data_IF_571491281385
#
_entry.id   IF_571491281385
#
_cell.length_a   1.000
_cell.length_b   1.000
_cell.length_c   1.000
_cell.angle_alpha   90.00
_cell.angle_beta   90.00
_cell.angle_gamma   90.00
#
_symmetry.space_group_name_H-M   'P 1'
#
loop_
_entity.id
_entity.type
_entity.pdbx_description
1 polymer ?
#
# COMPACT_ATOMS: atom_id res chain seq x y z
N UNK A 1 -39.20 -13.96 20.46
CA UNK A 1 -40.06 -12.81 19.88
C UNK A 1 -39.50 -11.74 20.14
N UNK A 2 -38.64 -11.40 20.02
CA UNK A 2 -37.59 -9.64 20.14
C UNK A 2 -37.94 -8.92 18.85
N UNK A 3 -39.12 -8.31 19.64
CA UNK A 3 -39.56 -6.81 19.07
C UNK A 3 -38.66 -5.67 18.64
N UNK A 4 -37.83 -5.61 17.58
CA UNK A 4 -37.42 -4.61 16.88
C UNK A 4 -38.14 -3.65 16.43
N UNK A 5 -39.03 -2.92 17.37
CA UNK A 5 -39.19 -1.43 16.70
C UNK A 5 -38.35 -0.42 16.87
N UNK A 6 -37.37 -0.20 16.24
CA UNK A 6 -37.38 1.92 16.31
C UNK A 6 -37.47 1.96 14.72
N UNK A 7 -38.10 2.47 14.11
CA UNK A 7 -38.17 3.20 12.77
C UNK A 7 -37.28 3.83 12.22
N UNK A 8 -36.58 3.28 11.48
CA UNK A 8 -35.46 3.99 10.52
C UNK A 8 -36.07 4.89 9.87
N UNK A 9 -35.91 6.61 10.06
CA UNK A 9 -36.47 7.22 9.57
C UNK A 9 -36.89 7.15 8.18
N UNK A 10 -37.67 7.90 6.83
CA UNK A 10 -37.67 7.42 6.10
C UNK A 10 -37.41 8.46 5.10
N UNK A 11 -36.33 8.99 5.01
CA UNK A 11 -35.76 10.18 4.35
C UNK A 11 -36.11 10.23 2.94
N UNK A 12 -37.07 11.31 2.58
CA UNK A 12 -38.25 11.56 1.31
C UNK A 12 -37.13 11.93 0.56
N UNK A 13 -36.88 11.20 -0.85
CA UNK A 13 -36.06 11.31 -2.03
C UNK A 13 -35.65 12.60 -2.51
N UNK A 14 -35.35 13.19 -1.77
CA UNK A 14 -34.66 14.79 -2.72
C UNK A 14 -33.08 14.91 -2.10
N UNK A 15 -32.59 14.74 -1.36
CA UNK A 15 -31.44 14.59 -0.48
C UNK A 15 -30.77 12.78 -0.11
N UNK A 16 -30.81 12.40 -1.88
CA UNK A 16 -29.76 11.24 -1.43
C UNK A 16 -28.26 11.77 -1.91
N UNK A 17 -27.66 12.30 -0.68
CA UNK A 17 -25.99 11.89 -1.43
C UNK A 17 -25.77 10.84 -1.84
N UNK A 18 -25.01 10.41 -2.80
CA UNK A 18 -24.54 9.34 -3.92
C UNK A 18 -23.67 8.59 -1.96
N UNK A 19 -24.04 7.25 -2.19
CA UNK A 19 -23.03 6.73 -1.14
C UNK A 19 -21.63 6.71 -1.46
N UNK A 20 -20.88 6.82 -0.35
CA UNK A 20 -19.68 7.06 -0.81
C UNK A 20 -19.00 5.46 -0.73
N UNK A 21 -17.39 5.16 -1.47
CA UNK A 21 -17.39 3.75 -1.71
C UNK A 21 -16.03 3.49 -0.98
N UNK A 22 -15.28 2.07 -0.79
CA UNK A 22 -14.68 1.96 -0.13
C UNK A 22 -13.65 0.79 -1.46
N UNK A 23 -12.45 0.96 -1.78
CA UNK A 23 -11.91 0.63 -2.83
C UNK A 23 -10.36 -0.38 -2.42
N UNK A 24 -10.13 -1.02 -2.08
CA UNK A 24 -8.78 -1.60 -1.40
C UNK A 24 -7.86 -2.25 -2.43
N UNK A 25 -6.66 -1.76 -2.76
CA UNK A 25 -5.47 -2.63 -3.82
C UNK A 25 -4.56 -3.15 -2.73
N UNK A 26 -4.28 -3.83 -2.50
CA UNK A 26 -3.36 -4.76 -1.42
C UNK A 26 -2.47 -5.97 -2.76
N UNK A 27 -1.15 -6.40 -2.07
CA UNK A 27 -0.42 -7.21 -2.88
C UNK A 27 1.02 -7.24 -1.70
N UNK A 28 2.02 -7.68 -2.25
CA UNK A 28 2.98 -7.99 -1.84
C UNK A 28 3.90 -6.30 -2.67
N UNK A 29 5.24 -6.16 -2.04
CA UNK A 29 5.93 -5.01 -1.83
C UNK A 29 5.97 -5.51 -3.41
N UNK A 30 6.55 -4.45 -4.48
CA UNK A 30 6.75 -4.69 -6.16
C UNK A 30 5.40 -5.21 -6.86
N UNK A 31 4.25 -4.99 -6.47
CA UNK A 31 3.37 -5.85 -7.13
C UNK A 31 2.68 -4.63 -7.78
N UNK A 32 3.23 -3.53 -7.79
CA UNK A 32 2.83 -2.33 -8.35
C UNK A 32 1.55 -1.38 -7.88
N UNK A 33 1.47 -1.23 -6.78
CA UNK A 33 0.44 -1.19 -5.48
C UNK A 33 -0.43 0.72 -6.51
N UNK A 34 1.01 1.17 -5.93
CA UNK A 34 1.22 3.02 -5.98
C UNK A 34 1.03 3.31 -7.43
N UNK A 35 1.09 2.46 -8.19
CA UNK A 35 0.97 2.53 -9.22
C UNK A 35 0.02 2.35 -9.90
N UNK A 36 -0.84 1.46 -9.70
CA UNK A 36 -2.26 1.30 -9.74
C UNK A 36 -3.32 2.15 -9.66
N UNK A 37 -2.75 2.19 -7.86
CA UNK A 37 -3.12 4.08 -7.24
C UNK A 37 -3.44 5.44 -8.02
N UNK A 38 -2.20 5.49 -8.56
CA UNK A 38 -2.03 6.51 -9.61
C UNK A 38 -2.36 6.70 -10.81
N UNK A 39 -2.56 5.55 -11.25
CA UNK A 39 -3.30 5.32 -12.66
C UNK A 39 -4.99 5.69 -12.20
N UNK A 40 -5.83 5.37 -10.86
CA UNK A 40 -6.73 5.57 -10.60
C UNK A 40 -7.20 6.86 -10.27
N UNK A 41 -6.24 7.15 -9.28
CA UNK A 41 -6.04 8.52 -8.93
C UNK A 41 -6.26 9.74 -10.31
N UNK A 42 -5.36 9.42 -11.33
CA UNK A 42 -5.23 10.12 -12.47
C UNK A 42 -6.56 10.07 -13.46
N UNK A 43 -7.61 8.75 -13.68
CA UNK A 43 -8.70 8.85 -14.20
C UNK A 43 -10.04 9.20 -13.92
N UNK A 44 -9.64 9.72 -12.18
CA UNK A 44 -10.77 10.68 -11.63
C UNK A 44 -10.80 11.77 -11.90
N UNK A 45 -9.24 12.34 -11.98
CA UNK A 45 -9.39 13.90 -11.89
C UNK A 45 -9.37 13.62 -13.35
N UNK A 46 -8.89 12.86 -14.77
CA UNK A 46 -9.46 13.40 -16.26
C UNK A 46 -11.17 12.95 -16.80
N UNK A 47 -11.90 12.60 -15.29
CA UNK A 47 -13.25 12.49 -15.52
C UNK A 47 -13.49 14.24 -14.76
N UNK A 48 -13.18 14.62 -14.28
CA UNK A 48 -13.14 16.59 -13.55
C UNK A 48 -13.62 16.27 -11.85
N UNK A 49 -13.10 15.00 -11.46
CA UNK A 49 -13.53 14.47 -9.91
C UNK A 49 -12.19 15.37 -8.90
N UNK A 50 -12.48 16.13 -7.96
CA UNK A 50 -11.83 16.48 -7.01
C UNK A 50 -11.07 15.66 -6.14
N UNK A 51 -10.13 15.37 -6.78
CA UNK A 51 -8.87 14.28 -5.54
C UNK A 51 -7.89 15.04 -4.50
N UNK A 52 -7.82 14.18 -3.54
CA UNK A 52 -6.61 14.13 -2.59
C UNK A 52 -5.69 12.91 -2.80
N UNK A 53 -4.61 13.06 -2.91
CA UNK A 53 -3.64 11.85 -2.34
C UNK A 53 -3.15 12.10 -1.16
N UNK A 54 -3.09 11.25 0.10
CA UNK A 54 -2.33 10.55 0.93
C UNK A 54 -1.31 9.99 1.18
N UNK A 55 -0.79 10.23 2.23
CA UNK A 55 0.58 9.15 2.14
C UNK A 55 1.33 9.30 3.67
N UNK A 56 1.55 8.00 4.11
CA UNK A 56 2.02 7.94 5.68
C UNK A 56 3.36 9.01 5.73
N UNK A 57 3.28 10.02 7.17
CA UNK A 57 5.02 10.58 6.90
C UNK A 57 5.62 9.42 7.84
N UNK A 58 5.50 8.14 8.09
CA UNK A 58 6.80 6.85 8.75
C UNK A 58 7.13 6.87 7.18
N UNK A 59 7.34 6.48 6.36
CA UNK A 59 7.42 5.93 5.16
C UNK A 59 8.19 6.98 4.03
N UNK A 60 9.86 6.76 4.65
CA UNK A 60 10.31 8.00 4.12
C UNK A 60 11.61 7.27 2.76
N UNK A 61 11.19 6.53 2.05
CA UNK A 61 12.10 5.99 1.03
C UNK A 61 12.25 6.52 -0.09
N UNK A 62 10.64 7.45 -0.69
CA UNK A 62 10.82 8.08 -2.26
C UNK A 62 10.77 9.79 -0.85
N UNK A 63 11.33 10.20 -1.23
CA UNK A 63 11.72 11.78 -0.30
C UNK A 63 10.56 11.89 0.28
N UNK A 64 10.84 12.88 1.09
CA UNK A 64 10.19 14.14 2.06
C UNK A 64 9.29 15.02 1.11
N UNK A 65 9.46 15.18 0.27
CA UNK A 65 8.70 15.74 -0.91
C UNK A 65 7.02 15.25 -1.40
N UNK A 66 5.95 16.12 -1.52
CA UNK A 66 4.80 16.02 -1.17
C UNK A 66 3.83 15.63 -2.76
N UNK A 67 4.83 14.28 -3.39
CA UNK A 67 4.75 13.68 -4.62
C UNK A 67 4.83 12.47 -4.31
N UNK A 68 3.63 11.33 -4.49
CA UNK A 68 4.19 10.14 -5.04
C UNK A 68 3.87 10.11 -6.24
N UNK A 69 5.38 9.23 -6.52
CA UNK A 69 6.27 8.84 -8.21
C UNK A 69 6.09 7.54 -7.88
N UNK A 70 5.67 6.63 -8.96
CA UNK A 70 5.95 5.32 -9.38
C UNK A 70 5.54 5.15 -11.30
N UNK A 71 6.64 4.69 -11.97
CA UNK A 71 6.39 4.58 -13.44
C UNK A 71 6.14 6.26 -14.00
N UNK A 72 7.23 7.22 -13.45
CA UNK A 72 6.93 7.81 -14.26
C UNK A 72 5.92 9.42 -14.19
N UNK A 73 4.53 8.51 -13.51
CA UNK A 73 3.42 9.48 -12.87
C UNK A 73 3.81 10.20 -11.79
N UNK A 74 3.87 11.28 -11.48
CA UNK A 74 3.86 12.24 -10.00
C UNK A 74 2.39 12.78 -9.66
N UNK A 75 1.92 12.54 -8.36
CA UNK A 75 0.93 13.29 -8.00
C UNK A 75 1.30 14.27 -6.71
N UNK A 76 0.61 15.34 -6.44
CA UNK A 76 0.97 15.89 -5.39
C UNK A 76 0.57 15.04 -3.93
N UNK A 77 0.60 14.90 -2.81
CA UNK A 77 0.14 14.34 -2.10
C UNK A 77 0.45 15.15 -0.43
N UNK A 78 -0.06 14.50 0.30
CA UNK A 78 -0.15 15.15 2.08
C UNK A 78 0.51 14.05 2.77
N UNK A 79 1.41 14.03 3.22
CA UNK A 79 2.40 13.50 4.34
C UNK A 79 1.58 13.68 5.31
N UNK A 80 1.08 12.72 6.30
CA UNK A 80 0.12 12.67 7.29
C UNK A 80 0.75 11.50 8.63
N UNK A 81 0.96 12.09 9.12
CA UNK A 81 0.60 10.80 10.73
C UNK A 81 -0.48 9.94 10.98
N UNK A 82 -1.39 10.56 10.78
CA UNK A 82 -2.76 10.10 11.44
C UNK A 82 -3.62 10.61 9.80
N UNK A 83 -4.86 9.29 9.68
CA UNK A 83 -5.51 10.21 8.54
C UNK A 83 -6.78 11.43 8.94
N UNK A 84 -7.07 10.87 10.20
CA UNK A 84 -8.09 11.79 11.45
C UNK A 84 -7.85 13.38 10.77
N UNK A 85 -6.30 13.35 11.31
CA UNK A 85 -6.37 15.35 10.98
C UNK A 85 -6.36 15.48 9.51
N UNK A 86 -6.30 14.67 8.54
CA UNK A 86 -6.68 15.32 7.31
C UNK A 86 -7.55 16.60 7.14
N UNK A 87 -8.74 16.33 7.65
CA UNK A 87 -10.19 17.37 7.45
C UNK A 87 -9.79 18.60 7.71
N UNK A 88 -9.00 19.03 9.02
CA UNK A 88 -8.49 20.06 9.79
C UNK A 88 -7.44 20.27 8.70
N UNK A 89 -6.25 19.60 9.04
CA UNK A 89 -5.03 20.50 7.67
C UNK A 89 -5.61 20.76 6.94
N UNK A 90 -6.30 19.69 6.02
CA UNK A 90 -6.48 20.47 4.50
C UNK A 90 -7.84 21.53 4.31
N UNK A 91 -8.36 21.69 5.25
CA UNK A 91 -9.14 23.20 5.49
C UNK A 91 -10.77 22.35 5.47
N UNK A 92 -11.62 22.86 6.10
CA UNK A 92 -13.10 22.12 5.71
C UNK A 92 -14.07 22.15 4.65
N UNK A 93 -13.49 23.05 3.71
CA UNK A 93 -14.63 23.97 3.34
C UNK A 93 -14.05 23.55 1.44
N UNK A 94 -12.53 22.83 1.85
CA UNK A 94 -11.34 22.24 0.71
C UNK A 94 -11.90 20.76 0.75
N UNK A 95 -11.97 20.50 1.91
CA UNK A 95 -12.10 19.13 2.07
C UNK A 95 -14.03 18.42 1.35
N UNK A 96 -14.92 19.84 2.02
CA UNK A 96 -16.27 19.08 1.56
C UNK A 96 -16.23 19.11 -0.22
N UNK A 97 -15.39 19.73 -1.11
CA UNK A 97 -14.95 19.89 -2.54
C UNK A 97 -14.55 18.70 -2.83
N UNK A 98 -13.94 17.59 -1.73
CA UNK A 98 -13.45 16.49 -2.71
C UNK A 98 -14.79 15.43 -3.34
N UNK A 99 -14.18 14.64 -3.82
CA UNK A 99 -15.02 13.63 -4.51
C UNK A 99 -14.55 12.23 -4.37
N UNK A 100 -12.77 12.01 -4.13
CA UNK A 100 -11.93 11.11 -4.28
C UNK A 100 -11.03 11.23 -3.41
N UNK A 101 -10.63 10.40 -2.37
CA UNK A 101 -9.16 10.43 -1.57
C UNK A 101 -8.42 8.90 -1.67
N UNK A 102 -7.13 9.34 -2.04
CA UNK A 102 -6.09 8.20 -2.73
C UNK A 102 -5.13 8.12 -1.18
N UNK A 103 -4.95 7.12 -0.55
CA UNK A 103 -4.31 6.30 0.47
C UNK A 103 -3.33 5.59 -0.51
N UNK A 104 -2.22 5.92 0.02
CA UNK A 104 -1.08 5.19 -0.40
C UNK A 104 -0.08 4.41 0.63
N UNK A 105 0.47 3.39 1.04
CA UNK A 105 1.23 2.75 1.96
C UNK A 105 0.46 2.69 3.39
N UNK A 106 -0.97 2.41 3.22
CA UNK A 106 -1.63 2.38 4.33
C UNK A 106 -1.69 1.44 5.72
N UNK A 107 -1.10 0.52 5.27
CA UNK A 107 -0.19 -0.17 7.04
C UNK A 107 0.44 0.52 7.61
N UNK A 108 0.67 1.40 7.27
CA UNK A 108 1.14 2.59 8.00
C UNK A 108 -0.02 4.18 9.01
N UNK A 109 -1.18 3.61 9.05
CA UNK A 109 -1.75 4.44 9.24
C UNK A 109 -3.11 3.44 10.31
N UNK A 110 -3.32 3.73 11.47
CA UNK A 110 -3.90 2.99 12.33
C UNK A 110 -5.33 3.28 12.77
N UNK A 111 -5.59 4.40 12.25
CA UNK A 111 -6.91 4.68 12.06
C UNK A 111 -7.90 5.09 10.77
N UNK A 112 -7.05 3.92 9.98
CA UNK A 112 -7.34 3.89 8.74
C UNK A 112 -9.30 3.51 8.52
N UNK A 113 -9.54 2.49 9.44
CA UNK A 113 -10.74 2.03 9.87
C UNK A 113 -11.73 3.18 10.01
N UNK A 114 -11.39 4.03 10.59
CA UNK A 114 -12.01 4.75 11.38
C UNK A 114 -12.05 6.31 10.35
N UNK A 115 -11.13 6.61 9.30
CA UNK A 115 -11.07 6.93 8.34
C UNK A 115 -11.93 6.83 7.15
N UNK A 116 -11.77 5.45 6.88
CA UNK A 116 -12.75 4.80 5.76
C UNK A 116 -14.35 4.64 6.32
N UNK A 117 -14.85 4.61 7.36
CA UNK A 117 -16.28 4.64 7.59
C UNK A 117 -17.14 6.29 7.53
N UNK A 118 -15.55 7.46 7.96
CA UNK A 118 -16.05 8.80 8.04
C UNK A 118 -16.41 8.98 6.59
N UNK A 119 -15.12 8.82 6.02
CA UNK A 119 -15.19 9.42 4.38
C UNK A 119 -16.06 8.83 3.59
N UNK A 120 -16.28 7.67 3.74
CA UNK A 120 -17.39 6.86 2.71
C UNK A 120 -19.14 7.11 2.95
N UNK A 121 -19.10 6.30 4.46
CA UNK A 121 -20.18 6.59 4.93
C UNK A 121 -20.91 7.88 5.47
N UNK A 122 -20.19 8.44 6.02
CA UNK A 122 -20.74 9.57 6.38
C UNK A 122 -20.65 10.97 5.24
N UNK A 123 -19.44 11.24 5.21
CA UNK A 123 -18.93 12.46 3.52
C UNK A 123 -19.67 12.38 2.53
N UNK A 124 -19.68 11.28 1.96
CA UNK A 124 -19.92 10.54 0.71
C UNK A 124 -18.54 10.47 -0.07
N UNK A 125 -17.94 10.17 0.09
CA UNK A 125 -16.42 10.34 -0.74
C UNK A 125 -15.94 8.73 -0.96
N UNK A 126 -15.71 8.80 -2.40
CA UNK A 126 -14.50 7.54 -2.47
C UNK A 126 -13.52 7.23 -2.14
N UNK A 127 -13.25 6.68 -1.52
CA UNK A 127 -12.06 5.90 -0.91
C UNK A 127 -11.21 4.95 -1.51
N UNK A 128 -9.85 5.24 -1.83
CA UNK A 128 -8.83 4.25 -3.15
C UNK A 128 -7.86 3.91 -2.03
N UNK A 129 -7.59 3.13 -1.07
CA UNK A 129 -6.39 2.32 -0.73
C UNK A 129 -5.57 1.45 -0.89
N UNK A 130 -4.44 1.64 -0.81
CA UNK A 130 -3.46 0.87 -1.35
C UNK A 130 -2.28 0.92 -0.01
N UNK A 131 -2.08 -0.84 0.58
CA UNK A 131 -1.27 -0.98 1.19
C UNK A 131 -0.78 -2.44 0.56
N UNK A 132 0.16 -2.83 1.84
CA UNK A 132 0.44 -4.39 2.10
C UNK A 132 -0.83 -5.25 3.14
N UNK A 133 -1.11 -6.09 2.40
CA UNK A 133 -2.30 -7.09 2.96
C UNK A 133 -1.50 -7.66 3.78
N UNK A 134 0.04 -7.82 4.27
CA UNK A 134 0.83 -8.71 5.14
C UNK A 134 2.62 -8.41 5.27
N UNK A 135 3.03 -8.47 6.65
CA UNK A 135 4.04 -8.35 6.81
C UNK A 135 4.86 -9.27 5.91
N UNK A 136 6.33 -9.06 6.42
CA UNK A 136 7.40 -9.98 5.91
C UNK A 136 7.35 -11.33 6.75
N UNK A 137 6.40 -11.66 7.38
CA UNK A 137 6.11 -12.65 8.70
C UNK A 137 4.91 -13.29 7.75
N UNK A 138 3.92 -12.69 7.09
CA UNK A 138 2.85 -12.97 6.39
C UNK A 138 1.93 -12.69 7.57
N UNK A 139 1.56 -11.97 8.69
CA UNK A 139 0.92 -11.64 9.24
C UNK A 139 -0.06 -10.31 8.89
N UNK A 140 -0.79 -9.62 9.31
CA UNK A 140 -1.94 -8.74 9.08
C UNK A 140 -0.84 -7.56 9.08
N UNK A 141 -0.51 -6.37 8.15
CA UNK A 141 0.19 -5.40 8.42
C UNK A 141 -0.55 -3.92 8.77
N UNK A 142 -0.81 -3.66 9.92
CA UNK A 142 -2.03 -2.87 10.46
C UNK A 142 -3.11 -2.73 9.87
N UNK A 143 -3.50 -2.13 9.90
CA UNK A 143 -5.29 -2.01 9.85
C UNK A 143 -6.06 -2.36 8.31
N UNK A 144 -4.76 -2.65 7.30
CA UNK A 144 -5.65 -3.02 5.72
C UNK A 144 -6.64 -3.62 5.81
N UNK A 145 -6.11 -4.90 6.77
CA UNK A 145 -7.52 -5.88 6.20
C UNK A 145 -8.85 -5.93 7.27
N UNK A 146 -8.77 -4.57 8.22
CA UNK A 146 -9.76 -4.68 8.98
C UNK A 146 -11.14 -3.68 7.77
N UNK A 147 -10.27 -3.08 6.84
CA UNK A 147 -11.14 -2.28 6.14
C UNK A 147 -11.64 -3.52 5.01
N UNK A 148 -11.67 -4.44 4.90
CA UNK A 148 -12.39 -5.63 3.92
C UNK A 148 -13.66 -5.55 3.60
N UNK A 149 -14.05 -5.59 5.37
CA UNK A 149 -15.30 -5.55 5.20
C UNK A 149 -16.58 -4.63 4.94
N UNK A 150 -15.64 -3.33 4.52
CA UNK A 150 -15.80 -1.92 4.24
C UNK A 150 -16.39 -1.94 2.77
N UNK A 151 -15.12 -3.04 2.25
CA UNK A 151 -14.66 -2.16 0.94
C UNK A 151 -15.64 -2.84 -0.09
N UNK A 152 -16.18 -1.94 -1.23
CA UNK A 152 -16.90 -2.48 -2.02
C UNK A 152 -16.51 -3.53 -3.57
N UNK A 153 -14.57 -3.11 -3.32
CA UNK A 153 -14.17 -3.70 -4.29
C UNK A 153 -12.84 -4.11 -3.31
N UNK A 154 -11.98 -5.32 -3.66
CA UNK A 154 -10.95 -5.41 -2.71
C UNK A 154 -9.83 -6.12 -4.26
N UNK A 155 -8.78 -6.14 -5.09
CA UNK A 155 -7.83 -6.33 -5.50
C UNK A 155 -6.34 -6.64 -5.09
N UNK A 156 -6.23 -7.91 -5.25
CA UNK A 156 -4.96 -8.21 -5.01
C UNK A 156 -4.11 -8.61 -5.97
N UNK A 157 -3.32 -7.84 -5.88
CA UNK A 157 -1.89 -7.65 -6.71
C UNK A 157 -0.73 -8.71 -6.53
N UNK A 158 -0.35 -9.14 -7.95
CA UNK A 158 1.44 -10.05 -7.81
C UNK A 158 2.45 -9.32 -7.95
N UNK A 159 3.20 -9.47 -7.63
CA UNK A 159 4.33 -9.27 -7.97
C UNK A 159 4.82 -10.57 -9.05
N UNK A 160 6.56 -10.32 -9.28
CA UNK A 160 7.16 -11.51 -10.30
C UNK A 160 8.18 -12.17 -9.44
N UNK A 161 8.02 -13.52 -8.67
CA UNK A 161 9.44 -13.81 -8.06
C UNK A 161 10.38 -13.64 -8.41
N UNK A 162 11.47 -13.04 -7.58
CA UNK A 162 12.66 -12.82 -8.06
C UNK A 162 13.72 -14.19 -8.04
N UNK A 163 12.87 -15.55 -7.62
CA UNK A 163 13.82 -16.64 -7.74
C UNK A 163 13.27 -17.65 -8.86
N UNK A 164 11.97 -17.26 -9.32
CA UNK A 164 11.30 -18.64 -9.87
C UNK A 164 10.48 -17.48 -11.43
N UNK A 165 10.58 -16.38 -11.22
CA UNK A 165 9.85 -15.47 -12.20
C UNK A 165 8.48 -15.79 -12.11
N UNK A 166 7.77 -16.43 -11.63
CA UNK A 166 6.41 -17.15 -11.09
C UNK A 166 6.19 -16.32 -10.37
N UNK A 167 4.36 -15.89 -10.41
CA UNK A 167 3.94 -14.99 -9.21
C UNK A 167 4.09 -14.92 -7.98
N UNK A 168 4.06 -13.65 -7.88
CA UNK A 168 4.47 -13.54 -6.34
C UNK A 168 3.64 -12.97 -5.28
N UNK A 169 3.20 -13.29 -4.02
CA UNK A 169 2.19 -13.32 -3.14
C UNK A 169 2.79 -12.12 -1.78
N UNK A 170 4.32 -12.51 -1.57
CA UNK A 170 4.27 -12.45 -0.60
C UNK A 170 5.96 -11.60 -0.64
N UNK A 171 5.89 -10.89 0.16
CA UNK A 171 7.29 -10.02 0.78
C UNK A 171 8.30 -10.92 1.82
N UNK A 172 9.26 -10.99 1.02
CA UNK A 172 10.71 -11.78 2.35
C UNK A 172 11.35 -10.66 2.37
N UNK A 173 11.60 -10.87 3.65
CA UNK A 173 13.03 -10.04 4.25
C UNK A 173 14.26 -10.84 4.22
N UNK A 174 15.41 -10.37 3.43
CA UNK A 174 16.44 -11.37 2.70
C UNK A 174 17.68 -10.69 4.07
N UNK A 175 17.45 -10.22 4.91
CA UNK A 175 18.39 -9.40 5.99
C UNK A 175 17.74 -10.55 7.51
N UNK A 176 18.63 -10.56 8.25
CA UNK A 176 18.44 -10.82 9.91
C UNK A 176 17.82 -9.90 10.66
N UNK A 177 17.24 -8.77 10.06
CA UNK A 177 16.43 -8.01 10.98
C UNK A 177 14.98 -8.30 11.57
N UNK A 178 14.72 -7.95 12.47
CA UNK A 178 13.33 -8.81 13.19
C UNK A 178 12.41 -7.86 13.25
N UNK A 179 13.02 -6.36 13.30
CA UNK A 179 11.39 -5.06 13.80
C UNK A 179 10.53 -5.20 12.46
N UNK A 180 9.40 -5.30 12.84
CA UNK A 180 8.48 -5.22 11.73
C UNK A 180 8.58 -4.45 10.78
N UNK A 181 8.37 -3.01 11.32
CA UNK A 181 8.46 -1.61 10.43
C UNK A 181 9.74 -1.71 10.27
N UNK A 182 10.52 -2.25 9.18
CA UNK A 182 11.93 -1.63 8.55
C UNK A 182 11.63 -0.75 7.42
N UNK A 183 12.08 0.37 7.29
CA UNK A 183 11.57 1.09 6.07
C UNK A 183 12.71 0.83 5.19
N UNK A 184 12.77 0.17 4.14
CA UNK A 184 13.90 -0.15 3.15
C UNK A 184 13.12 -0.47 1.92
N UNK A 185 14.12 -1.06 0.39
CA UNK A 185 13.63 -1.21 -0.74
C UNK A 185 13.85 -2.88 -0.56
N UNK A 186 14.52 -2.80 -2.36
CA UNK A 186 14.80 -3.59 -2.70
C UNK A 186 15.94 -4.79 -1.90
N UNK A 187 16.84 -4.17 -1.66
CA UNK A 187 18.50 -3.99 -0.59
C UNK A 187 17.34 -5.47 0.51
N UNK A 188 16.74 -4.64 0.99
CA UNK A 188 15.69 -5.34 2.00
C UNK A 188 15.05 -6.71 1.33
N UNK A 189 14.11 -6.18 0.80
CA UNK A 189 12.91 -6.94 0.69
C UNK A 189 13.24 -8.10 -0.67
N UNK A 190 12.55 -8.49 -0.97
CA UNK A 190 12.17 -8.96 -2.17
C UNK A 190 10.64 -9.92 -2.48
N UNK A 191 9.73 -9.75 -3.66
CA UNK A 191 8.83 -10.83 -3.92
C UNK A 191 9.17 -11.99 -4.05
N UNK A 192 8.54 -12.85 -3.40
CA UNK A 192 8.06 -14.52 -3.30
C UNK A 192 7.06 -14.96 -3.19
N UNK A 193 7.01 -16.05 -4.37
CA UNK A 193 6.33 -17.25 -4.79
C UNK A 193 5.52 -18.27 -2.99
N UNK A 194 4.82 -18.61 -2.84
CA UNK A 194 4.46 -19.20 -1.72
C UNK A 194 5.62 -20.63 -1.08
N UNK A 195 5.76 -21.45 -2.17
CA UNK A 195 7.16 -22.38 -2.04
C UNK A 195 8.70 -21.12 -2.33
N UNK A 196 9.25 -20.37 -2.25
CA UNK A 196 10.20 -19.81 -2.00
C UNK A 196 9.99 -19.51 -0.88
N UNK A 197 8.95 -18.32 -0.31
CA UNK A 197 8.87 -17.98 0.84
C UNK A 197 9.09 -19.20 2.26
N UNK A 198 8.32 -20.63 1.63
CA UNK A 198 8.06 -21.41 3.03
C UNK A 198 9.41 -22.44 3.47
N UNK A 199 10.21 -21.99 2.24
CA UNK A 199 11.60 -22.83 1.89
C UNK A 199 12.97 -21.81 2.51
N UNK A 200 12.48 -20.75 2.23
CA UNK A 200 13.25 -19.74 2.89
C UNK A 200 14.42 -19.56 3.19
N UNK A 201 15.15 -20.73 4.51
CA UNK A 201 15.62 -20.85 5.26
C UNK A 201 16.78 -21.33 4.11
N UNK A 202 16.51 -22.39 3.60
CA UNK A 202 17.45 -23.15 2.24
C UNK A 202 17.29 -22.31 1.37
N UNK A 203 16.76 -21.29 0.67
CA UNK A 203 16.98 -20.03 0.17
C UNK A 203 18.04 -18.97 0.74
N UNK A 204 18.07 -18.78 1.67
CA UNK A 204 18.67 -17.69 2.03
C UNK A 204 20.07 -18.19 2.74
N UNK A 205 20.46 -19.45 2.49
CA UNK A 205 21.37 -20.19 2.76
C UNK A 205 22.44 -20.23 1.55
N UNK A 206 21.21 -20.68 0.25
CA UNK A 206 21.61 -20.67 -1.00
C UNK A 206 21.88 -19.42 -1.76
N UNK A 207 21.10 -18.52 -1.66
CA UNK A 207 21.49 -17.17 -1.91
C UNK A 207 22.80 -16.53 -1.52
N UNK A 208 23.02 -16.75 -0.26
CA UNK A 208 24.36 -16.22 0.80
C UNK A 208 25.20 -17.23 -0.34
N UNK A 209 25.22 -18.42 -0.14
CA UNK A 209 26.56 -19.07 -1.22
C UNK A 209 26.44 -18.72 -2.73
N UNK A 210 25.50 -18.30 -3.27
CA UNK A 210 25.36 -17.39 -4.49
C UNK A 210 26.23 -16.21 -4.43
N UNK A 211 26.07 -15.87 -3.44
CA UNK A 211 26.46 -14.98 -3.63
C UNK A 211 27.91 -14.60 -3.20
N UNK A 212 28.18 -15.44 -2.35
CA UNK A 212 29.94 -15.62 -2.32
C UNK A 212 30.86 -16.34 -3.35
N UNK A 213 29.84 -17.25 -3.89
CA UNK A 213 30.48 -17.93 -5.15
C UNK A 213 30.80 -16.29 -5.97
N UNK A 214 29.61 -15.61 -6.47
CA UNK A 214 29.71 -14.33 -7.62
C UNK A 214 30.84 -13.36 -7.24
N UNK A 215 30.70 -13.19 -5.30
CA UNK A 215 32.20 -12.44 -5.13
C UNK A 215 33.68 -12.83 -5.17
N UNK A 216 33.97 -14.10 -4.78
CA UNK A 216 34.73 -14.95 -4.72
C UNK A 216 35.34 -14.64 -6.65
N UNK A 217 34.62 -15.26 -7.87
CA UNK A 217 35.09 -14.84 -9.12
C UNK A 217 35.03 -13.66 -9.47
N UNK A 218 35.11 -12.29 -8.93
CA UNK A 218 34.96 -11.21 -8.90
C UNK A 218 36.09 -10.91 -8.68
N UNK A 219 36.45 -11.13 -7.34
CA UNK A 219 38.36 -11.11 -6.60
C UNK A 219 39.11 -11.72 -7.86
N UNK A 220 38.94 -12.85 -7.96
CA UNK A 220 39.80 -13.43 -8.85
C UNK A 220 40.07 -12.76 -10.43
N UNK A 221 38.98 -12.39 -10.62
CA UNK A 221 39.36 -11.79 -11.91
C UNK A 221 40.16 -10.17 -11.67
N UNK A 222 39.91 -9.63 -10.57
CA UNK A 222 40.72 -8.64 -10.27
C UNK A 222 42.13 -8.85 -9.76
N UNK A 223 42.53 -10.03 -9.62
CA UNK A 223 43.97 -10.95 -9.15
C UNK A 223 44.68 -10.71 -10.30
N UNK A 224 43.71 -11.31 -12.05
CA UNK A 224 44.45 -11.75 -13.17
C UNK A 224 44.38 -10.55 -13.71
N UNK A 225 44.07 -9.25 -13.20
CA UNK A 225 43.94 -8.03 -14.15
C UNK A 225 45.12 -7.11 -13.42
N UNK A 226 45.86 -7.34 -12.53
CA UNK A 226 46.59 -6.85 -11.80
C UNK A 226 48.30 -7.20 -12.17
N UNK A 227 48.14 -8.47 -12.81
CA UNK A 227 49.55 -8.80 -13.14
C UNK A 227 50.13 -8.62 -14.44
N UNK A 228 49.43 -7.44 -15.17
CA UNK A 228 50.22 -7.56 -16.36
C UNK A 228 50.56 -5.99 -16.41
#
# INVERSE_FOLDING_TARGET
MASFKHPIPFISGKDRYPSGEVHVIVGPMFAGKTSSLLRRIKSEVDNGRNVAMLKSSKDTRYAIDSVVTHDGIRFPCWALQDLMSFQEKYGHDAYRKLDVIGIDEAQFFEDLYEFCCKAADEDGKIVIVAGLDGDYLRKSFGSVLHIIPLADTVTKLTARCELCCKRAFFTLRKTQETQTELIAGSDVYMPVCRYHYVNSEVVTETSKNVLESVKRNNDSLLDVATRF
#
